data_IF_746575721748
#
_entry.id   IF_746575721748
#
_cell.length_a   1.000
_cell.length_b   1.000
_cell.length_c   1.000
_cell.angle_alpha   90.00
_cell.angle_beta   90.00
_cell.angle_gamma   90.00
#
_symmetry.space_group_name_H-M   'P 1'
#
loop_
_entity.id
_entity.type
_entity.pdbx_description
1 polymer ?
#
# COMPACT_ATOMS: atom_id res chain seq x y z
N UNK A 1 -26.57 -17.54 20.49
CA UNK A 1 -26.66 -18.55 22.02
C UNK A 1 -26.21 -17.73 22.63
N UNK A 2 -24.57 -17.64 22.75
CA UNK A 2 -24.28 -16.90 23.77
C UNK A 2 -24.33 -15.56 24.00
N UNK A 3 -24.31 -14.69 22.66
CA UNK A 3 -24.97 -13.23 22.47
C UNK A 3 -26.05 -12.66 23.70
N UNK A 4 -27.21 -13.53 23.42
CA UNK A 4 -28.50 -13.54 23.73
C UNK A 4 -28.65 -13.29 25.16
N UNK A 5 -27.81 -14.57 25.89
CA UNK A 5 -27.92 -14.57 27.48
C UNK A 5 -26.84 -13.41 27.85
N UNK A 6 -25.86 -12.88 27.01
CA UNK A 6 -25.46 -11.85 27.52
C UNK A 6 -26.23 -10.44 27.60
N UNK A 7 -26.82 -10.58 26.56
CA UNK A 7 -27.81 -9.37 25.92
C UNK A 7 -28.88 -9.15 27.03
N UNK A 8 -29.25 -10.59 27.81
CA UNK A 8 -30.17 -10.10 28.64
C UNK A 8 -30.17 -9.91 30.06
N UNK A 9 -28.60 -10.34 30.33
CA UNK A 9 -28.24 -10.02 31.81
C UNK A 9 -27.99 -8.55 31.99
N UNK A 10 -27.15 -7.98 30.91
CA UNK A 10 -27.21 -6.42 30.72
C UNK A 10 -27.94 -5.71 30.86
N UNK A 11 -29.39 -5.87 30.27
CA UNK A 11 -30.74 -5.25 30.66
C UNK A 11 -31.09 -5.43 31.57
N UNK A 12 -31.47 -6.43 32.43
CA UNK A 12 -31.95 -6.35 33.89
C UNK A 12 -30.81 -6.09 34.99
N UNK A 13 -29.56 -5.67 34.84
CA UNK A 13 -28.86 -5.36 35.98
C UNK A 13 -28.53 -3.50 35.51
N UNK A 14 -29.33 -3.11 34.71
CA UNK A 14 -29.29 -2.05 34.67
C UNK A 14 -30.80 -1.08 34.48
N UNK A 15 -31.64 -1.91 34.75
CA UNK A 15 -33.05 -1.04 35.58
C UNK A 15 -33.31 -0.68 34.20
N UNK A 16 -33.28 -0.49 33.37
CA UNK A 16 -33.47 0.87 32.11
C UNK A 16 -34.44 0.00 31.03
N UNK A 17 -35.07 0.33 30.66
CA UNK A 17 -36.49 0.08 29.33
C UNK A 17 -35.95 -0.06 28.05
N UNK A 18 -36.04 -1.10 27.41
CA UNK A 18 -35.70 -1.43 26.34
C UNK A 18 -36.00 -0.10 25.15
N UNK A 19 -35.01 0.56 23.87
CA UNK A 19 -35.43 1.38 23.27
C UNK A 19 -34.47 1.00 21.81
N UNK A 20 -34.60 0.61 20.69
CA UNK A 20 -34.20 0.49 19.64
C UNK A 20 -32.68 1.02 19.74
N UNK A 21 -32.29 2.47 20.10
CA UNK A 21 -31.32 2.61 19.58
C UNK A 21 -30.18 2.34 20.67
N UNK A 22 -30.79 1.47 22.00
CA UNK A 22 -29.85 0.73 22.78
C UNK A 22 -29.71 -0.52 22.53
N UNK A 23 -30.03 -0.64 21.59
CA UNK A 23 -30.58 -2.73 21.26
C UNK A 23 -28.89 -2.15 20.13
N UNK A 24 -28.79 -1.08 19.52
CA UNK A 24 -27.88 -1.13 18.64
C UNK A 24 -25.84 -0.45 18.94
N UNK A 25 -26.50 0.24 20.39
CA UNK A 25 -25.23 0.73 20.91
C UNK A 25 -24.95 -0.62 21.76
N UNK A 26 -25.26 -1.90 21.97
CA UNK A 26 -25.22 -3.26 22.80
C UNK A 26 -24.67 -4.29 21.66
N UNK A 27 -25.07 -4.15 20.85
CA UNK A 27 -24.66 -4.99 19.95
C UNK A 27 -23.01 -4.31 19.32
N UNK A 28 -22.99 -2.87 18.80
CA UNK A 28 -21.60 -2.37 18.36
C UNK A 28 -20.69 -2.79 19.63
N UNK A 29 -20.69 -2.99 20.30
CA UNK A 29 -20.42 -3.15 21.75
C UNK A 29 -19.42 -4.84 21.76
N UNK A 30 -20.81 -5.47 21.76
CA UNK A 30 -20.76 -7.06 21.69
C UNK A 30 -19.45 -7.50 20.41
N UNK A 31 -19.98 -7.07 19.10
CA UNK A 31 -18.89 -6.93 18.02
C UNK A 31 -17.96 -6.16 18.27
N UNK A 32 -17.51 -5.59 19.00
CA UNK A 32 -16.11 -4.76 19.42
C UNK A 32 -14.99 -5.72 20.32
N UNK A 33 -16.29 -6.26 21.31
CA UNK A 33 -15.43 -7.12 22.23
C UNK A 33 -15.32 -8.79 21.61
N UNK A 34 -16.19 -9.01 20.76
CA UNK A 34 -15.97 -10.32 20.10
C UNK A 34 -14.36 -10.22 18.34
N UNK A 35 -14.73 -8.90 17.93
CA UNK A 35 -13.57 -8.59 16.98
C UNK A 35 -11.84 -8.40 17.30
N UNK A 36 -12.09 -8.01 18.59
CA UNK A 36 -10.45 -7.49 19.79
C UNK A 36 -10.08 -8.87 20.01
N UNK A 37 -10.71 -10.20 20.35
CA UNK A 37 -10.25 -11.44 20.81
C UNK A 37 -10.14 -11.06 21.95
N UNK A 38 -10.19 -12.23 22.87
CA UNK A 38 -10.47 -12.18 24.27
C UNK A 38 -9.22 -12.45 25.14
N UNK A 39 -8.62 -10.94 25.27
CA UNK A 39 -7.95 -10.65 25.79
C UNK A 39 -7.51 -10.00 27.22
N UNK A 40 -7.40 -10.85 28.23
CA UNK A 40 -8.09 -11.07 30.02
C UNK A 40 -7.04 -9.58 30.43
N UNK A 41 -6.52 -9.18 29.73
CA UNK A 41 -5.92 -7.36 30.20
C UNK A 41 -6.79 -6.08 30.19
N UNK A 42 -7.99 -6.76 29.38
CA UNK A 42 -8.74 -5.36 29.95
C UNK A 42 -9.98 -5.64 30.85
N UNK A 43 -9.84 -6.38 31.85
CA UNK A 43 -10.62 -6.54 32.77
C UNK A 43 -10.51 -5.44 33.93
N UNK A 44 -9.48 -5.03 33.81
CA UNK A 44 -8.88 -4.30 34.68
C UNK A 44 -9.23 -2.37 34.77
N UNK A 45 -9.18 -2.21 33.18
CA UNK A 45 -9.83 -0.63 32.93
C UNK A 45 -11.57 -0.42 33.62
N UNK A 46 -12.24 -1.73 33.83
CA UNK A 46 -13.95 -1.37 33.79
C UNK A 46 -14.27 -0.65 35.21
N UNK A 47 -13.37 -0.53 36.57
CA UNK A 47 -13.87 0.15 37.32
C UNK A 47 -13.37 1.35 37.62
N UNK A 48 -12.98 2.36 36.73
CA UNK A 48 -12.95 3.81 35.87
C UNK A 48 -14.30 4.18 35.25
N UNK A 49 -14.90 3.77 34.64
CA UNK A 49 -16.24 4.15 34.09
C UNK A 49 -17.01 5.42 34.10
N UNK A 50 -16.99 5.78 35.88
CA UNK A 50 -17.29 6.66 36.46
C UNK A 50 -16.75 8.18 36.60
N UNK A 51 -15.58 7.82 36.02
CA UNK A 51 -14.43 9.74 36.28
C UNK A 51 -15.02 10.18 34.93
N UNK A 52 -15.46 11.15 35.22
CA UNK A 52 -15.80 12.85 34.41
C UNK A 52 -14.47 12.66 33.45
N UNK A 53 -13.33 12.55 34.08
CA UNK A 53 -12.19 12.80 33.08
C UNK A 53 -12.09 11.13 31.93
N UNK A 54 -12.41 10.68 31.94
CA UNK A 54 -12.52 9.03 31.13
C UNK A 54 -13.65 9.29 30.51
N UNK A 55 -14.52 9.76 30.58
CA UNK A 55 -16.35 10.12 30.04
C UNK A 55 -15.65 11.05 28.61
N UNK A 56 -14.79 12.11 28.93
CA UNK A 56 -14.04 13.17 28.15
C UNK A 56 -13.34 12.89 27.03
N UNK A 57 -12.20 11.81 27.72
CA UNK A 57 -11.44 11.27 26.90
C UNK A 57 -11.67 10.34 26.23
N UNK A 58 -12.48 9.75 26.36
CA UNK A 58 -13.63 8.81 25.23
C UNK A 58 -14.40 9.41 24.39
N UNK A 59 -14.87 10.42 24.60
CA UNK A 59 -15.60 11.78 23.88
C UNK A 59 -14.75 12.12 23.02
N UNK A 60 -13.37 12.72 23.42
CA UNK A 60 -12.49 13.25 22.31
C UNK A 60 -12.16 12.13 21.34
N UNK A 61 -11.97 10.72 21.98
CA UNK A 61 -11.47 9.76 21.02
C UNK A 61 -12.32 9.35 20.10
N UNK A 62 -13.60 9.31 20.65
CA UNK A 62 -15.29 8.91 19.34
C UNK A 62 -15.36 9.86 18.49
N UNK A 63 -15.05 11.46 18.92
CA UNK A 63 -14.77 12.79 17.92
C UNK A 63 -13.60 12.89 17.48
N UNK A 64 -12.71 12.15 17.23
CA UNK A 64 -11.55 12.36 16.54
C UNK A 64 -11.97 11.09 15.38
N UNK A 65 -12.89 9.90 15.78
CA UNK A 65 -13.26 9.02 14.89
C UNK A 65 -14.14 9.73 13.84
N UNK A 66 -14.99 10.30 14.34
CA UNK A 66 -16.26 10.59 13.72
C UNK A 66 -15.93 12.10 13.10
N UNK A 67 -15.00 13.10 13.33
CA UNK A 67 -14.33 14.00 13.20
C UNK A 67 -13.08 14.43 12.28
N UNK A 68 -12.38 13.26 12.39
CA UNK A 68 -11.28 13.16 11.36
C UNK A 68 -11.63 12.35 10.34
N UNK A 69 -11.63 13.37 9.28
CA UNK A 69 -11.47 12.90 7.46
C UNK A 69 -10.18 12.00 7.73
N UNK A 70 -10.12 10.98 7.83
CA UNK A 70 -9.25 9.95 7.40
C UNK A 70 -8.92 10.20 6.13
N UNK A 71 -7.85 10.98 5.64
CA UNK A 71 -7.95 11.59 4.06
C UNK A 71 -7.60 9.79 3.77
N UNK A 72 -8.54 9.39 3.26
CA UNK A 72 -8.84 8.21 2.22
C UNK A 72 -6.78 7.98 1.40
N UNK A 73 -6.34 7.26 1.50
CA UNK A 73 -4.99 7.27 0.37
C UNK A 73 -5.51 6.24 -0.19
N UNK A 74 -4.63 6.48 -1.70
CA UNK A 74 -4.19 5.76 -2.68
C UNK A 74 -3.14 5.36 -2.40
N UNK A 75 -2.48 3.87 -3.03
CA UNK A 75 -0.67 3.60 -2.88
C UNK A 75 -1.43 3.19 -4.54
N UNK A 76 -0.02 3.46 -5.09
CA UNK A 76 0.48 3.00 -6.24
C UNK A 76 1.49 2.14 -6.35
N UNK A 77 1.79 0.94 -6.50
CA UNK A 77 2.80 0.02 -5.88
C UNK A 77 3.09 -0.62 -6.93
N UNK A 78 4.62 -1.02 -7.44
CA UNK A 78 5.35 -1.60 -8.24
C UNK A 78 6.44 -2.55 -7.79
N UNK A 79 6.60 -3.53 -8.22
CA UNK A 79 7.49 -4.61 -7.68
C UNK A 79 8.38 -5.10 -8.93
N UNK A 80 9.62 -5.81 -8.63
CA UNK A 80 10.61 -5.65 -9.81
C UNK A 80 12.01 -6.55 -9.01
N UNK A 81 12.45 -7.74 -9.87
CA UNK A 81 14.22 -8.11 -10.25
C UNK A 81 15.21 -7.00 -10.46
N UNK A 82 14.61 -6.30 -11.33
CA UNK A 82 15.58 -4.97 -12.01
C UNK A 82 15.95 -3.87 -11.01
N UNK A 83 17.25 -3.68 -10.95
CA UNK A 83 17.85 -2.38 -10.14
C UNK A 83 17.45 -1.32 -11.02
N UNK A 84 16.82 -0.37 -10.45
CA UNK A 84 16.49 0.67 -11.29
C UNK A 84 17.33 2.01 -10.83
N UNK A 85 18.13 1.91 -10.45
CA UNK A 85 18.96 3.37 -10.02
C UNK A 85 19.85 3.99 -10.64
N UNK A 86 19.54 3.62 -11.87
CA UNK A 86 20.45 4.22 -13.19
C UNK A 86 19.62 5.71 -13.18
N UNK A 87 20.59 6.89 -14.03
CA UNK A 87 20.15 8.09 -13.70
C UNK A 87 19.27 8.30 -15.26
N UNK A 88 19.34 7.75 -15.97
CA UNK A 88 17.85 7.75 -17.26
C UNK A 88 16.99 6.82 -16.86
N UNK A 89 16.87 6.14 -16.03
CA UNK A 89 15.84 5.89 -14.86
C UNK A 89 15.43 7.02 -14.13
N UNK A 90 15.85 7.36 -13.52
CA UNK A 90 15.64 8.23 -12.45
C UNK A 90 14.82 9.87 -13.39
N UNK A 91 15.65 10.15 -14.28
CA UNK A 91 15.31 11.27 -15.33
C UNK A 91 13.93 11.02 -15.67
N UNK A 92 13.47 9.66 -16.45
CA UNK A 92 12.23 9.37 -16.52
C UNK A 92 11.13 9.25 -15.82
N UNK A 93 11.49 8.68 -14.74
CA UNK A 93 10.60 8.74 -13.62
C UNK A 93 10.15 10.68 -13.30
N UNK A 94 11.02 11.33 -12.82
CA UNK A 94 10.96 12.63 -12.40
C UNK A 94 10.27 13.40 -13.26
N UNK A 95 10.45 13.06 -14.85
CA UNK A 95 9.88 13.63 -16.07
C UNK A 95 8.51 13.33 -15.91
N UNK A 96 8.33 12.10 -16.41
CA UNK A 96 6.99 11.38 -16.17
C UNK A 96 5.96 11.78 -15.14
N UNK A 97 6.51 12.23 -14.08
CA UNK A 97 5.59 12.97 -12.50
C UNK A 97 5.63 14.41 -12.76
N UNK A 98 6.54 14.82 -13.49
CA UNK A 98 6.24 16.46 -13.43
C UNK A 98 5.79 16.65 -14.74
N UNK A 99 5.47 16.18 -15.90
CA UNK A 99 4.75 16.23 -16.93
C UNK A 99 2.97 16.25 -16.48
N UNK A 100 2.56 15.30 -15.47
CA UNK A 100 1.62 14.94 -15.51
C UNK A 100 1.18 15.55 -14.00
N UNK A 101 1.95 16.86 -13.44
CA UNK A 101 1.84 17.25 -12.43
C UNK A 101 1.72 16.79 -11.08
N UNK A 102 2.79 15.99 -10.85
CA UNK A 102 2.89 15.55 -9.51
C UNK A 102 4.35 15.97 -8.75
N UNK A 103 4.10 17.19 -8.64
CA UNK A 103 4.97 17.73 -8.24
C UNK A 103 5.91 17.69 -6.69
N UNK A 104 7.16 17.08 -6.16
CA UNK A 104 7.42 17.29 -5.00
C UNK A 104 8.17 18.53 -4.30
N UNK A 105 8.17 18.74 -2.74
CA UNK A 105 8.60 19.76 -2.30
C UNK A 105 9.94 19.57 -1.26
N UNK A 106 9.75 18.19 -1.24
CA UNK A 106 10.99 17.74 -0.33
C UNK A 106 11.17 16.44 -0.76
N UNK A 107 12.47 16.27 -0.32
CA UNK A 107 12.82 14.71 -0.28
C UNK A 107 14.32 14.54 0.58
N UNK A 108 14.72 13.11 0.32
CA UNK A 108 15.50 12.59 1.41
C UNK A 108 15.73 11.23 1.02
N UNK A 109 16.58 9.99 1.67
CA UNK A 109 16.68 9.03 1.63
C UNK A 109 16.41 8.37 2.99
N UNK A 110 16.26 8.94 3.87
CA UNK A 110 15.25 8.43 5.00
C UNK A 110 14.45 9.76 5.78
N UNK A 111 13.41 9.00 6.74
CA UNK A 111 13.05 10.41 6.90
C UNK A 111 13.49 11.07 8.57
N UNK A 112 13.19 11.96 8.61
CA UNK A 112 12.57 13.56 8.23
C UNK A 112 13.00 13.79 7.08
N UNK A 113 12.45 14.28 5.70
CA UNK A 113 12.76 14.45 4.91
C UNK A 113 13.50 16.62 4.85
N UNK A 114 14.14 16.21 4.77
CA UNK A 114 15.26 17.69 4.59
C UNK A 114 15.90 18.85 3.50
N UNK A 115 15.52 17.94 2.89
CA UNK A 115 15.95 19.02 1.10
C UNK A 115 15.04 19.04 0.59
N UNK A 116 15.80 20.52 -0.03
CA UNK A 116 14.54 20.92 -0.73
C UNK A 116 14.28 20.17 -1.89
N UNK A 117 12.99 20.06 -2.83
CA UNK A 117 13.13 19.19 -4.05
C UNK A 117 13.98 19.82 -5.28
N UNK A 118 14.73 19.89 -6.26
CA UNK A 118 15.30 19.74 -7.38
C UNK A 118 15.12 18.57 -7.64
N UNK A 119 15.32 18.81 -9.55
CA UNK A 119 15.56 17.90 -10.15
C UNK A 119 16.76 16.97 -10.07
N UNK A 120 17.77 17.58 -9.95
CA UNK A 120 19.18 16.98 -9.95
C UNK A 120 19.84 16.43 -9.17
N UNK A 121 19.31 17.59 -7.86
CA UNK A 121 19.22 16.27 -6.38
C UNK A 121 18.43 14.95 -6.47
N UNK A 122 17.66 14.87 -6.80
CA UNK A 122 16.16 13.91 -6.95
C UNK A 122 17.77 12.32 -7.43
N UNK A 123 17.88 13.07 -8.55
CA UNK A 123 18.52 12.03 -9.52
C UNK A 123 19.65 11.59 -9.15
N UNK A 124 20.50 12.18 -8.15
CA UNK A 124 21.49 11.93 -6.82
C UNK A 124 21.28 10.81 -5.99
N UNK A 125 20.52 11.35 -5.60
CA UNK A 125 19.79 10.71 -4.44
C UNK A 125 19.12 9.63 -4.54
N UNK A 126 18.73 9.07 -5.88
CA UNK A 126 17.91 8.22 -6.23
C UNK A 126 19.45 7.35 -6.85
N UNK A 127 20.10 7.33 -7.55
CA UNK A 127 21.27 6.52 -7.96
C UNK A 127 22.41 6.35 -6.40
N UNK A 128 21.96 7.10 -5.37
CA UNK A 128 22.86 6.59 -3.88
C UNK A 128 23.14 5.45 -3.82
N UNK A 129 23.90 4.92 -3.67
CA UNK A 129 24.41 3.51 -2.70
C UNK A 129 24.97 3.21 -1.34
N UNK A 130 24.32 2.21 -0.73
CA UNK A 130 24.84 2.00 0.88
C UNK A 130 24.98 0.31 0.47
N UNK A 131 26.29 -0.15 1.17
CA UNK A 131 26.41 -1.64 1.71
C UNK A 131 24.78 -1.99 1.90
N UNK A 132 24.15 -2.98 0.80
CA UNK A 132 23.16 -3.57 1.44
C UNK A 132 23.32 -5.22 1.82
N UNK A 133 21.89 -5.67 1.78
CA UNK A 133 21.51 -7.34 2.38
C UNK A 133 22.72 -7.52 3.53
N UNK A 134 22.34 -7.96 4.05
CA UNK A 134 23.36 -8.63 5.22
C UNK A 134 23.20 -10.53 4.90
N UNK A 135 24.12 -10.25 4.80
CA UNK A 135 24.23 -12.31 4.57
C UNK A 135 24.43 -13.21 6.15
N UNK A 136 23.71 -14.12 6.23
CA UNK A 136 23.34 -14.50 7.91
C UNK A 136 24.63 -15.38 7.57
N UNK A 137 25.13 -15.82 6.75
CA UNK A 137 26.35 -17.11 6.89
C UNK A 137 27.21 -16.77 6.72
N UNK A 138 27.65 -15.37 6.33
CA UNK A 138 29.18 -14.45 6.31
C UNK A 138 29.08 -13.60 7.43
N UNK A 139 28.27 -13.73 8.33
CA UNK A 139 27.85 -12.33 9.39
C UNK A 139 28.28 -11.25 8.72
N UNK A 140 27.83 -10.32 7.81
CA UNK A 140 28.27 -9.27 7.18
C UNK A 140 27.42 -8.84 6.07
N UNK A 141 27.33 -7.43 5.76
CA UNK A 141 26.75 -6.99 4.86
C UNK A 141 27.34 -7.29 3.09
N UNK A 142 26.84 -7.64 2.33
CA UNK A 142 26.80 -8.15 1.07
C UNK A 142 25.94 -7.37 -0.50
N UNK A 143 26.66 -6.92 -1.24
CA UNK A 143 26.36 -6.05 -2.34
C UNK A 143 25.90 -5.07 -2.30
N UNK A 144 24.60 -4.14 -2.85
CA UNK A 144 24.51 -2.89 -2.44
C UNK A 144 22.91 -2.31 -2.23
N UNK A 145 22.60 -1.48 -1.96
CA UNK A 145 21.19 -1.09 -1.86
C UNK A 145 21.10 0.56 -1.46
N UNK A 146 20.25 0.61 -1.66
CA UNK A 146 19.37 2.36 -2.09
C UNK A 146 17.62 2.83 -1.21
N UNK A 147 17.79 3.80 -1.04
CA UNK A 147 16.55 4.39 -0.86
C UNK A 147 16.33 6.04 -1.26
N UNK A 148 14.89 5.96 -1.71
CA UNK A 148 14.32 7.41 -2.37
C UNK A 148 13.50 7.81 -1.53
N UNK A 149 12.75 8.94 -1.31
CA UNK A 149 11.51 9.34 -0.63
C UNK A 149 11.41 11.01 -1.31
N UNK A 150 10.48 10.93 -1.34
CA UNK A 150 9.68 12.58 -1.52
C UNK A 150 8.62 12.95 -1.67
N UNK A 151 8.64 14.38 -1.02
CA UNK A 151 7.20 14.93 -0.57
C UNK A 151 6.28 15.66 -1.09
N UNK A 152 5.22 15.70 -1.99
CA UNK A 152 4.44 16.68 -2.12
C UNK A 152 3.42 17.29 -1.59
N UNK A 153 2.52 18.32 -2.40
CA UNK A 153 1.20 18.48 -1.67
C UNK A 153 -0.06 17.28 -1.44
N UNK A 154 -1.10 17.68 -0.98
CA UNK A 154 -2.58 16.62 -0.91
C UNK A 154 -2.02 15.01 -0.80
N UNK A 155 -0.84 14.88 0.19
CA UNK A 155 -0.58 13.62 0.82
C UNK A 155 -0.04 13.01 -0.30
N UNK A 156 1.01 13.75 -1.52
CA UNK A 156 1.79 12.83 -2.62
C UNK A 156 2.68 12.21 -2.00
N UNK A 157 2.98 10.84 -1.68
CA UNK A 157 4.54 10.83 -1.44
C UNK A 157 4.66 9.88 -2.46
N UNK A 158 6.19 9.49 -2.70
CA UNK A 158 7.08 8.91 -3.13
C UNK A 158 8.08 7.86 -2.76
N UNK A 159 8.07 6.97 -2.95
CA UNK A 159 9.36 6.37 -2.00
C UNK A 159 9.49 5.21 -3.04
N UNK A 160 11.15 4.49 -3.08
CA UNK A 160 11.28 3.80 -3.22
C UNK A 160 12.68 2.88 -2.95
N UNK A 161 13.03 1.60 -3.06
CA UNK A 161 13.97 0.83 -2.24
C UNK A 161 14.21 -0.27 -3.24
N UNK A 162 15.37 0.16 -3.41
CA UNK A 162 16.40 -1.27 -4.36
C UNK A 162 17.08 -2.24 -3.65
N UNK A 163 17.58 -3.39 -3.83
CA UNK A 163 19.03 -3.87 -3.36
C UNK A 163 19.75 -4.84 -4.67
N UNK A 164 20.87 -5.10 -4.43
CA UNK A 164 21.46 -5.77 -5.05
C UNK A 164 22.23 -6.87 -4.51
N UNK A 165 21.84 -7.70 -4.06
CA UNK A 165 22.52 -9.05 -3.64
C UNK A 165 23.15 -9.77 -4.38
N UNK A 166 24.43 -10.29 -4.11
CA UNK A 166 24.90 -10.97 -5.25
C UNK A 166 24.49 -12.45 -5.00
N UNK A 167 24.23 -12.63 -3.63
CA UNK A 167 23.85 -14.71 -3.69
C UNK A 167 22.15 -14.22 -3.45
N UNK A 168 21.56 -13.40 -3.47
CA UNK A 168 19.85 -14.01 -3.45
C UNK A 168 19.13 -12.48 -4.42
N UNK A 169 18.27 -12.87 -5.52
CA UNK A 169 17.39 -12.22 -5.81
C UNK A 169 16.16 -11.84 -4.70
N UNK A 170 16.58 -10.25 -4.74
CA UNK A 170 15.63 -9.96 -3.48
C UNK A 170 14.77 -8.52 -4.65
N UNK A 171 13.38 -8.59 -4.48
CA UNK A 171 12.55 -7.73 -4.66
C UNK A 171 12.22 -6.12 -4.24
N UNK A 172 12.58 -5.25 -5.57
CA UNK A 172 12.68 -3.99 -5.34
C UNK A 172 11.65 -3.36 -5.46
N UNK A 173 11.23 -2.18 -5.33
CA UNK A 173 9.95 -1.54 -5.08
C UNK A 173 10.14 0.09 -5.40
N UNK A 174 9.15 0.37 -5.89
CA UNK A 174 8.64 1.47 -6.12
C UNK A 174 7.28 2.23 -5.58
N UNK A 175 6.50 3.06 -4.73
CA UNK A 175 5.34 3.67 -4.57
C UNK A 175 5.22 4.94 -4.19
N UNK A 176 4.18 5.58 -5.08
CA UNK A 176 3.90 6.47 -4.58
C UNK A 176 2.14 6.77 -4.33
N UNK A 177 1.92 6.97 -3.28
CA UNK A 177 0.97 7.69 -2.39
C UNK A 177 0.36 9.01 -2.44
N UNK A 178 -1.16 9.39 -2.83
CA UNK A 178 -1.89 10.39 -2.97
C UNK A 178 -3.06 10.08 -2.07
N UNK A 179 -4.21 11.43 -2.62
CA UNK A 179 -5.44 11.45 -1.28
C UNK A 179 -6.50 10.79 -2.83
N UNK A 180 -7.43 9.98 -2.25
CA UNK A 180 -8.42 9.82 -2.82
C UNK A 180 -8.99 10.92 -4.08
N UNK A 181 -9.33 12.31 -3.61
CA UNK A 181 -9.30 13.24 -4.27
C UNK A 181 -8.42 13.11 -5.90
N UNK A 182 -7.29 13.36 -5.58
CA UNK A 182 -6.44 13.26 -6.71
C UNK A 182 -6.67 12.09 -7.37
N UNK A 183 -6.93 10.94 -7.05
CA UNK A 183 -7.36 9.58 -7.93
C UNK A 183 -8.85 10.11 -9.09
N UNK A 184 -9.65 10.77 -8.03
CA UNK A 184 -10.58 10.99 -8.60
C UNK A 184 -10.63 11.85 -10.20
N UNK A 185 -9.71 13.02 -9.44
CA UNK A 185 -9.76 14.28 -10.54
C UNK A 185 -8.38 13.76 -11.40
N UNK A 186 -7.67 12.92 -11.35
CA UNK A 186 -6.44 12.61 -12.26
C UNK A 186 -6.53 11.43 -12.49
N UNK A 187 -7.18 10.55 -12.83
CA UNK A 187 -7.43 8.37 -12.68
C UNK A 187 -7.22 8.73 -13.99
N UNK A 188 -6.81 9.73 -15.12
CA UNK A 188 -6.19 9.04 -16.44
C UNK A 188 -4.50 9.47 -16.66
N UNK A 189 -4.17 10.33 -15.79
CA UNK A 189 -2.53 10.65 -15.35
C UNK A 189 -1.85 9.27 -14.33
N UNK A 190 -2.72 8.93 -13.30
CA UNK A 190 -2.62 7.92 -12.63
C UNK A 190 -2.39 7.00 -13.19
N UNK A 191 -3.17 5.89 -13.83
CA UNK A 191 -3.35 4.96 -14.99
C UNK A 191 -2.25 4.93 -16.17
N UNK A 192 -1.93 6.17 -16.09
CA UNK A 192 -0.88 6.56 -17.43
C UNK A 192 0.58 6.19 -17.00
N UNK A 193 0.53 6.96 -15.53
CA UNK A 193 2.07 6.59 -15.03
C UNK A 193 1.87 5.37 -14.73
N UNK A 194 0.67 4.84 -13.73
CA UNK A 194 1.29 3.57 -13.69
C UNK A 194 1.73 2.68 -14.76
N UNK A 195 1.14 2.09 -15.78
CA UNK A 195 1.33 1.25 -17.33
C UNK A 195 2.84 2.37 -17.75
N UNK A 196 2.97 3.56 -17.72
CA UNK A 196 4.29 3.86 -18.43
C UNK A 196 5.52 3.42 -16.87
N UNK A 197 5.50 3.22 -15.67
CA UNK A 197 6.43 2.75 -14.73
C UNK A 197 6.49 0.98 -14.96
N UNK A 198 5.30 0.48 -15.27
CA UNK A 198 5.29 -0.87 -15.70
C UNK A 198 6.60 -1.59 -16.26
N UNK A 199 6.37 -0.62 -17.53
CA UNK A 199 7.44 -0.92 -19.15
C UNK A 199 8.46 -0.21 -18.37
N UNK A 200 8.77 0.92 -17.87
CA UNK A 200 10.37 1.50 -17.50
C UNK A 200 11.02 0.57 -16.26
N UNK A 201 10.16 -0.26 -15.51
CA UNK A 201 10.48 -0.93 -13.98
C UNK A 201 11.10 -2.25 -14.80
N UNK A 202 10.07 -2.60 -15.90
CA UNK A 202 10.09 -4.13 -16.21
C UNK A 202 9.39 -4.81 -14.76
N UNK A 203 7.88 -4.29 -14.28
CA UNK A 203 7.51 -4.63 -13.50
C UNK A 203 7.21 -6.23 -13.47
N UNK A 204 6.92 -6.93 -12.39
CA UNK A 204 6.86 -8.37 -12.28
C UNK A 204 5.56 -8.19 -11.57
N UNK A 205 5.13 -7.25 -10.45
CA UNK A 205 3.74 -7.29 -10.56
C UNK A 205 3.59 -5.51 -9.72
N UNK A 206 2.43 -5.17 -9.96
CA UNK A 206 1.81 -4.14 -9.60
C UNK A 206 0.36 -4.20 -9.04
N UNK A 207 -0.07 -2.39 -8.43
CA UNK A 207 -1.12 -2.88 -7.74
C UNK A 207 -1.84 -1.00 -7.98
N UNK A 208 -2.66 -0.43 -7.80
CA UNK A 208 -3.18 0.66 -7.61
C UNK A 208 -4.53 0.23 -6.40
N UNK A 209 -4.21 0.47 -5.14
CA UNK A 209 -5.54 0.46 -3.94
C UNK A 209 -5.37 1.03 -3.11
N UNK A 210 -6.84 1.61 -2.02
CA UNK A 210 -6.65 2.26 -0.93
C UNK A 210 -5.31 1.52 0.04
N UNK A 211 -4.77 2.65 0.73
CA UNK A 211 -4.04 1.83 1.66
C UNK A 211 -4.34 1.40 2.22
N UNK A 212 -5.65 1.33 3.06
CA UNK A 212 -6.28 0.65 3.84
C UNK A 212 -7.07 -0.79 3.91
N UNK A 213 -7.10 -1.06 2.19
CA UNK A 213 -7.17 -2.26 2.14
C UNK A 213 -6.03 -2.90 2.38
N UNK A 214 -4.61 -2.42 1.75
CA UNK A 214 -3.36 -3.01 2.15
C UNK A 214 -3.06 -3.72 3.50
N UNK A 215 -3.37 -2.57 4.30
CA UNK A 215 -3.20 -3.28 6.14
C UNK A 215 -4.19 -3.97 6.35
N UNK A 216 -5.31 -4.06 5.53
CA UNK A 216 -6.30 -5.52 5.95
C UNK A 216 -6.40 -6.62 5.56
N UNK A 217 -5.13 -6.78 4.59
CA UNK A 217 -4.94 -8.05 4.26
C UNK A 217 -3.79 -8.84 5.87
N UNK A 218 -5.09 -9.88 6.57
CA UNK A 218 -4.25 -10.22 8.09
C UNK A 218 -3.47 -11.36 7.60
N UNK A 219 -2.49 -11.40 5.50
CA UNK A 219 -2.13 -12.51 5.44
C UNK A 219 -0.21 -12.11 5.31
N UNK A 220 0.12 -12.94 6.06
CA UNK A 220 1.60 -12.43 6.11
C UNK A 220 2.37 -13.11 4.96
N UNK A 221 3.07 -12.17 3.92
CA UNK A 221 3.75 -12.38 3.20
C UNK A 221 3.95 -11.88 1.93
N UNK A 222 5.25 -11.42 0.96
CA UNK A 222 5.69 -10.54 0.63
C UNK A 222 4.93 -10.97 -1.17
N UNK A 223 4.99 -10.20 -2.06
CA UNK A 223 4.77 -10.54 -3.54
C UNK A 223 5.36 -11.83 -3.75
N UNK A 224 6.85 -11.99 -3.40
CA UNK A 224 7.61 -13.30 -3.67
C UNK A 224 7.19 -14.73 -2.98
N UNK A 225 6.25 -14.41 -2.30
CA UNK A 225 5.85 -15.71 -1.20
C UNK A 225 4.70 -15.95 -1.85
N UNK A 226 3.74 -14.69 -1.85
CA UNK A 226 1.97 -15.34 -2.53
C UNK A 226 1.47 -14.47 -3.60
N UNK A 227 0.16 -14.42 -3.75
CA UNK A 227 -0.12 -13.78 -4.84
C UNK A 227 -0.63 -12.85 -3.55
N UNK A 228 -0.88 -11.42 -4.13
CA UNK A 228 -1.62 -10.21 -3.42
C UNK A 228 -2.53 -10.33 -3.66
N UNK A 229 -4.09 -9.94 -3.04
CA UNK A 229 -5.59 -9.85 -3.10
C UNK A 229 -5.80 -8.70 -4.31
N UNK A 230 -6.88 -9.09 -4.73
CA UNK A 230 -7.44 -8.50 -5.41
C UNK A 230 -7.54 -6.84 -5.61
N UNK A 231 -7.01 -5.88 -5.73
CA UNK A 231 -7.44 -4.69 -5.99
C UNK A 231 -7.99 -3.73 -7.01
N UNK A 232 -7.81 -2.39 -6.79
CA UNK A 232 -8.96 -1.84 -7.90
C UNK A 232 -8.23 -1.86 -8.68
N UNK A 233 -6.91 -1.51 -9.44
CA UNK A 233 -6.29 -2.31 -10.28
C UNK A 233 -5.16 -2.99 -10.35
N UNK A 234 -4.91 -3.71 -10.73
CA UNK A 234 -3.46 -5.03 -10.95
C UNK A 234 -3.10 -5.37 -11.83
N UNK A 235 -1.57 -5.68 -12.24
CA UNK A 235 -0.91 -6.22 -13.29
C UNK A 235 0.00 -7.04 -12.59
N UNK A 236 -0.19 -8.21 -13.63
CA UNK A 236 0.66 -9.75 -13.25
C UNK A 236 1.51 -9.53 -14.54
N UNK A 237 2.59 -9.36 -14.54
CA UNK A 237 3.29 -10.42 -15.69
C UNK A 237 3.68 -11.90 -15.79
N UNK A 238 3.70 -12.38 -17.30
CA UNK A 238 4.03 -13.70 -17.54
C UNK A 238 4.90 -14.21 -16.59
N UNK A 239 5.86 -13.96 -15.94
CA UNK A 239 7.04 -14.44 -15.17
C UNK A 239 6.51 -14.23 -13.67
N UNK A 240 5.57 -13.41 -13.14
CA UNK A 240 4.89 -13.78 -12.32
C UNK A 240 3.36 -14.84 -11.67
N UNK A 241 2.98 -14.98 -12.73
CA UNK A 241 2.15 -15.96 -12.83
C UNK A 241 2.62 -17.38 -12.85
N UNK A 242 3.76 -17.22 -13.68
CA UNK A 242 4.66 -18.78 -13.96
C UNK A 242 5.32 -18.72 -12.33
N UNK A 243 5.57 -18.07 -12.09
CA UNK A 243 6.40 -18.15 -10.92
C UNK A 243 5.54 -18.63 -9.48
N UNK A 244 4.55 -18.40 -9.58
CA UNK A 244 3.08 -18.49 -8.06
C UNK A 244 2.10 -19.33 -8.99
N UNK A 245 2.21 -20.14 -10.31
CA UNK A 245 1.47 -20.86 -10.95
C UNK A 245 0.05 -20.77 -10.69
N UNK A 246 -0.28 -19.45 -10.73
CA UNK A 246 -1.67 -19.02 -10.44
C UNK A 246 -2.27 -18.32 -11.31
N UNK A 247 -1.98 -18.26 -13.08
CA UNK A 247 -2.52 -17.79 -14.33
C UNK A 247 -4.29 -18.33 -14.09
N UNK A 248 -4.27 -19.41 -14.27
CA UNK A 248 -6.51 -19.84 -14.14
C UNK A 248 -6.85 -19.27 -12.97
N UNK A 249 -5.90 -18.98 -12.05
CA UNK A 249 -6.89 -18.34 -10.61
C UNK A 249 -6.99 -16.83 -11.20
N UNK A 250 -6.24 -16.40 -11.67
CA UNK A 250 -5.95 -15.06 -11.74
C UNK A 250 -7.29 -14.81 -13.02
N UNK A 251 -7.44 -15.58 -13.83
CA UNK A 251 -7.95 -15.56 -15.07
C UNK A 251 -9.56 -15.75 -14.77
N UNK A 252 -9.58 -16.55 -13.77
CA UNK A 252 -10.90 -16.59 -13.14
C UNK A 252 -11.70 -15.72 -12.74
N UNK A 253 -11.32 -14.79 -12.22
CA UNK A 253 -11.70 -13.48 -11.23
C UNK A 253 -12.69 -12.15 -12.73
N UNK A 254 -13.57 -11.75 -12.03
CA UNK A 254 -14.52 -10.90 -12.81
C UNK A 254 -13.77 -9.36 -12.93
N UNK A 255 -12.90 -9.47 -13.31
CA UNK A 255 -12.60 -8.23 -14.01
C UNK A 255 -12.96 -7.15 -14.74
N UNK A 256 -13.66 -5.80 -14.27
CA UNK A 256 -14.14 -5.05 -15.19
C UNK A 256 -13.55 -4.90 -16.66
N UNK A 257 -12.19 -4.50 -16.65
CA UNK A 257 -11.34 -4.42 -17.51
C UNK A 257 -10.18 -5.02 -17.66
N UNK A 258 -9.67 -5.88 -19.30
CA UNK A 258 -8.66 -6.60 -19.08
C UNK A 258 -8.08 -6.03 -20.05
N UNK A 259 -6.79 -5.95 -20.70
CA UNK A 259 -5.98 -5.25 -21.28
C UNK A 259 -4.52 -5.88 -21.81
N UNK A 260 -4.40 -6.06 -22.74
CA UNK A 260 -2.84 -7.09 -23.20
C UNK A 260 -2.07 -5.86 -23.12
N UNK A 261 -0.92 -5.67 -22.15
CA UNK A 261 0.47 -4.40 -22.16
C UNK A 261 1.43 -5.12 -23.74
N UNK A 262 1.16 -5.10 -24.62
CA UNK A 262 2.31 -5.21 -25.68
C UNK A 262 3.28 -4.33 -25.65
N UNK A 263 4.20 -4.33 -25.56
CA UNK A 263 5.27 -3.31 -25.83
C UNK A 263 5.24 -2.27 -26.37
N UNK A 264 4.53 -0.96 -26.04
CA UNK A 264 4.96 -0.11 -26.61
C UNK A 264 6.40 0.38 -26.68
N UNK A 265 7.15 0.11 -26.90
CA UNK A 265 8.57 0.18 -27.62
C UNK A 265 8.82 1.91 -28.04
N UNK A 266 8.88 2.36 -26.70
CA UNK A 266 10.02 3.93 -26.73
C UNK A 266 11.38 3.42 -27.44
N UNK A 267 11.34 3.48 -28.62
CA UNK A 267 12.81 3.78 -29.64
C UNK A 267 13.96 2.38 -28.60
N UNK A 268 14.14 1.15 -29.30
CA UNK A 268 15.44 0.99 -29.29
C UNK A 268 14.66 -0.28 -29.92
N UNK A 269 15.18 -1.15 -30.80
CA UNK A 269 15.44 -2.24 -31.02
C UNK A 269 15.83 -3.49 -30.45
N UNK A 270 15.17 -4.19 -30.47
CA UNK A 270 15.69 -5.54 -30.30
C UNK A 270 14.06 -6.25 -30.78
N UNK A 271 14.28 -7.09 -31.77
CA UNK A 271 13.44 -8.01 -32.54
C UNK A 271 13.71 -9.49 -31.52
N UNK A 272 12.90 -10.05 -31.03
CA UNK A 272 13.45 -11.09 -30.53
C UNK A 272 13.39 -11.78 -28.74
N UNK A 273 11.99 -11.19 -28.26
CA UNK A 273 11.39 -11.86 -27.35
C UNK A 273 9.76 -11.91 -27.15
N UNK A 274 9.40 -12.98 -26.71
CA UNK A 274 7.37 -13.17 -27.12
C UNK A 274 6.81 -12.43 -25.99
N UNK A 275 5.82 -12.08 -26.77
CA UNK A 275 4.94 -10.97 -26.94
C UNK A 275 4.02 -11.01 -25.22
N UNK A 276 4.06 -10.70 -24.36
CA UNK A 276 3.32 -10.31 -22.90
C UNK A 276 2.11 -9.83 -22.75
N UNK A 277 1.15 -10.39 -22.15
CA UNK A 277 0.04 -10.07 -21.83
C UNK A 277 -0.51 -9.54 -20.54
N UNK A 278 -1.43 -9.35 -19.98
CA UNK A 278 -2.46 -8.29 -19.53
C UNK A 278 -2.33 -7.97 -18.14
N UNK A 279 -3.16 -6.66 -18.20
CA UNK A 279 -3.65 -5.92 -16.88
C UNK A 279 -5.01 -5.82 -16.76
N UNK A 280 -5.20 -5.50 -15.43
CA UNK A 280 -6.79 -6.01 -15.07
C UNK A 280 -7.53 -5.11 -13.66
N UNK A 281 -8.20 -4.60 -14.08
CA UNK A 281 -9.43 -3.68 -12.67
C UNK A 281 -10.36 -4.03 -12.31
N UNK A 282 -10.80 -4.14 -11.03
CA UNK A 282 -11.54 -4.81 -10.35
C UNK A 282 -13.06 -4.42 -10.26
N UNK A 283 -14.07 -4.41 -9.80
CA UNK A 283 -15.05 -3.96 -9.61
C UNK A 283 -15.18 -3.97 -7.96
N UNK A 284 -15.62 -2.32 -7.84
CA UNK A 284 -15.62 -2.25 -6.03
C UNK A 284 -17.06 -2.50 -5.65
#
# INVERSE_FOLDING_TARGET
MVSWIIRSRMVDRMGMPETGRMQGLISRMLETIIYTGFNKRYYTCWRNYKSPKYKRDLQKLLMMRKGGKHVKEISLTLFTYQVFNKQNIAKSVFDSLSENGFLFTKMGVTEPLKVRYSREEAISLWCSETEGCYDIELEKMVGKAGNFMAKGPKSLFMGSQWWHCPNKKKLNYIYLTFSVDVLDSKKQEVLYLFKEFIVLFEALYGEITHSDALKRQHVTGTPDLRLPGVFWCNYYSNEYLALMNCREQVESFEWWKKEDMEERGHGRRNDDLPKRRPWRVGRA
#
